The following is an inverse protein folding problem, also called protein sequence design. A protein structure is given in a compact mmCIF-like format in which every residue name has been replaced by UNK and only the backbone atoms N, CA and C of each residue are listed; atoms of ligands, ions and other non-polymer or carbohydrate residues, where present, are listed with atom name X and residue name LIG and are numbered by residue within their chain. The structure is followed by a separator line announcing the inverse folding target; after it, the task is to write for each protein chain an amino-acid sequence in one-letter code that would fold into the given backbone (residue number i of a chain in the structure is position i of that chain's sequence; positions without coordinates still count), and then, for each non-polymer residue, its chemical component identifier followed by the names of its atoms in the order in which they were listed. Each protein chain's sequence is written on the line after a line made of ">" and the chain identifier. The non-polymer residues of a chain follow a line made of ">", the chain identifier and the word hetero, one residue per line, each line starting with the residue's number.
data_IF_580431772190
#
_entry.id   IF_580431772190
#
_cell.length_a   1.000
_cell.length_b   1.000
_cell.length_c   1.000
_cell.angle_alpha   90.00
_cell.angle_beta   90.00
_cell.angle_gamma   90.00
#
_symmetry.space_group_name_H-M   'P 1'
#
loop_
_entity.id
_entity.type
_entity.pdbx_description
1 polymer ?
#
# COMPACT_ATOMS: atom_id res chain seq x y z
N UNK A 1 7.18 25.82 -14.31
CA UNK A 1 7.38 25.16 -13.28
C UNK A 1 5.64 26.21 -12.81
N UNK A 2 5.13 25.84 -11.69
CA UNK A 2 3.75 26.69 -11.52
C UNK A 2 3.91 26.62 -10.19
N UNK A 3 4.48 27.38 -8.86
CA UNK A 3 4.78 27.17 -7.47
C UNK A 3 3.33 27.69 -6.79
N UNK A 4 2.93 26.53 -5.65
CA UNK A 4 1.59 26.42 -5.00
C UNK A 4 2.38 26.77 -3.71
N UNK A 5 2.16 27.85 -3.36
CA UNK A 5 2.09 28.40 -2.02
C UNK A 5 1.35 27.52 -0.78
N UNK A 6 1.73 27.03 0.14
CA UNK A 6 1.16 26.27 1.27
C UNK A 6 1.49 26.87 2.66
N UNK A 7 0.44 27.26 3.07
CA UNK A 7 0.45 27.84 4.48
C UNK A 7 0.76 26.37 5.23
N UNK A 8 1.77 26.60 6.13
CA UNK A 8 2.12 25.53 7.03
C UNK A 8 1.65 25.96 8.43
N UNK A 9 0.78 25.49 9.35
CA UNK A 9 1.09 26.00 11.31
C UNK A 9 1.73 25.34 11.84
N UNK A 10 2.14 26.50 12.33
CA UNK A 10 3.92 26.59 13.17
C UNK A 10 4.26 25.27 13.73
N UNK A 11 3.61 24.12 14.10
CA UNK A 11 4.24 22.86 14.88
C UNK A 11 4.66 22.26 13.64
N UNK A 12 3.34 22.09 12.74
CA UNK A 12 3.46 21.24 11.06
C UNK A 12 5.19 21.67 10.08
N UNK A 13 5.57 22.93 10.85
CA UNK A 13 6.88 23.69 10.02
C UNK A 13 8.03 22.95 11.07
N UNK A 14 7.77 23.15 12.35
CA UNK A 14 9.07 22.75 12.99
C UNK A 14 9.06 20.97 13.32
N UNK A 15 8.31 20.51 12.80
CA UNK A 15 8.56 19.35 12.63
C UNK A 15 8.94 18.88 11.52
N UNK A 16 8.30 18.94 10.85
CA UNK A 16 8.97 19.27 9.04
C UNK A 16 10.60 19.55 9.02
N UNK A 17 10.98 20.62 9.55
CA UNK A 17 12.80 21.35 9.87
C UNK A 17 13.13 20.12 10.70
N UNK A 18 12.77 20.06 12.21
CA UNK A 18 13.20 18.87 12.42
C UNK A 18 13.63 17.74 12.14
N UNK A 19 12.75 16.53 11.14
CA UNK A 19 12.56 15.76 10.59
C UNK A 19 14.19 16.08 9.24
N UNK A 20 13.78 16.99 8.46
CA UNK A 20 14.75 17.25 7.23
C UNK A 20 16.31 17.50 8.15
N UNK A 21 16.75 17.96 9.55
CA UNK A 21 17.47 17.77 9.76
C UNK A 21 18.55 16.37 9.83
N UNK A 22 17.57 15.64 10.73
CA UNK A 22 18.09 14.28 10.67
C UNK A 22 18.37 13.01 9.87
N UNK A 23 17.45 13.88 8.55
CA UNK A 23 17.60 13.43 7.60
C UNK A 23 18.98 14.25 6.69
N UNK A 24 19.37 15.09 6.73
CA UNK A 24 20.61 15.74 6.67
C UNK A 24 20.09 16.31 5.09
N UNK A 25 18.87 16.41 5.33
CA UNK A 25 17.89 17.57 3.69
C UNK A 25 17.72 19.27 3.99
N UNK A 26 16.91 19.72 3.50
CA UNK A 26 16.21 20.74 3.25
C UNK A 26 15.12 20.53 3.70
N UNK A 27 14.39 21.84 4.53
CA UNK A 27 13.31 21.43 4.74
C UNK A 27 11.93 21.37 3.39
N UNK A 28 12.33 22.23 2.52
CA UNK A 28 11.70 22.55 1.51
C UNK A 28 11.78 20.78 0.64
N UNK A 29 12.82 20.00 0.56
CA UNK A 29 13.19 18.98 -0.39
C UNK A 29 12.39 18.00 0.84
N UNK A 30 12.66 17.98 2.27
CA UNK A 30 12.12 17.05 2.68
C UNK A 30 10.19 17.15 2.44
N UNK A 31 9.76 18.53 2.49
CA UNK A 31 7.92 18.41 2.46
C UNK A 31 7.71 18.07 1.21
N UNK A 32 8.57 18.37 0.22
CA UNK A 32 7.80 17.96 -1.25
C UNK A 32 8.29 16.44 -1.21
N UNK A 33 8.68 15.57 -0.69
CA UNK A 33 9.02 14.44 -0.54
C UNK A 33 7.99 13.76 -0.02
N UNK A 34 7.15 14.19 1.31
CA UNK A 34 6.29 13.85 2.35
C UNK A 34 5.52 13.71 1.50
N UNK A 35 4.93 14.79 0.16
CA UNK A 35 4.07 14.93 -0.29
C UNK A 35 3.68 13.65 -1.36
N UNK A 36 4.85 13.77 -2.19
CA UNK A 36 4.85 12.38 -3.27
C UNK A 36 4.68 11.27 -2.90
N UNK A 37 5.60 10.82 -1.21
CA UNK A 37 5.29 9.77 -0.91
C UNK A 37 3.88 9.70 -0.15
N UNK A 38 3.14 10.58 0.95
CA UNK A 38 1.57 10.26 0.79
C UNK A 38 0.56 10.54 -0.52
N UNK A 39 0.91 11.16 -1.04
CA UNK A 39 0.26 10.52 -2.76
C UNK A 39 0.13 9.09 -3.25
N UNK A 40 1.52 8.97 -3.24
CA UNK A 40 2.01 7.47 -3.91
C UNK A 40 0.85 6.23 -2.97
N UNK A 41 1.21 6.78 -1.66
CA UNK A 41 0.65 5.91 -0.06
C UNK A 41 -1.10 5.78 -0.41
N UNK A 42 -1.79 7.18 -0.95
CA UNK A 42 -3.33 6.99 -0.72
C UNK A 42 -3.51 6.47 -2.21
N UNK A 43 -2.86 6.76 -3.23
CA UNK A 43 -3.14 5.90 -5.17
C UNK A 43 -2.93 4.43 -4.85
N UNK A 44 -1.82 3.63 -3.89
CA UNK A 44 -2.06 2.48 -3.12
C UNK A 44 -2.91 1.79 -2.65
N UNK A 45 -3.28 2.84 -1.43
CA UNK A 45 -4.46 2.56 -1.13
C UNK A 45 -5.54 2.39 -1.55
N UNK A 46 -5.82 2.94 -2.61
CA UNK A 46 -7.18 2.86 -3.25
C UNK A 46 -6.72 1.96 -4.52
N UNK A 47 -6.14 1.94 -5.10
CA UNK A 47 -6.03 0.56 -5.71
C UNK A 47 -6.02 -0.66 -5.05
N UNK A 48 -5.56 -1.15 -3.80
CA UNK A 48 -6.13 -2.22 -3.47
C UNK A 48 -7.55 -2.60 -2.65
N UNK A 49 -7.89 -1.67 -2.22
CA UNK A 49 -9.73 -1.47 -1.71
C UNK A 49 -10.40 -1.66 -2.46
N UNK A 50 -10.39 -1.12 -3.99
CA UNK A 50 -10.89 -1.78 -5.08
C UNK A 50 -10.82 -3.08 -5.56
N UNK A 51 -9.11 -3.51 -5.51
CA UNK A 51 -8.71 -4.84 -5.59
C UNK A 51 -9.49 -5.74 -4.54
N UNK A 52 -9.45 -5.68 -3.29
CA UNK A 52 -10.17 -6.08 -2.71
C UNK A 52 -11.78 -6.36 -2.84
N UNK A 53 -12.36 -5.63 -2.92
CA UNK A 53 -14.01 -5.06 -3.25
C UNK A 53 -14.14 -5.72 -4.72
N UNK A 54 -13.17 -6.02 -5.41
CA UNK A 54 -13.45 -6.74 -6.77
C UNK A 54 -13.32 -7.74 -6.42
N UNK A 55 -12.19 -8.68 -5.56
CA UNK A 55 -12.00 -10.15 -5.36
C UNK A 55 -13.32 -10.85 -4.15
N UNK A 56 -13.95 -9.48 -3.08
CA UNK A 56 -14.82 -9.96 -2.76
C UNK A 56 -16.74 -10.55 -3.71
N UNK A 57 -16.72 -9.51 -4.59
CA UNK A 57 -17.41 -9.60 -5.56
C UNK A 57 -17.59 -10.77 -5.75
N UNK A 58 -16.08 -11.32 -6.93
CA UNK A 58 -15.80 -12.31 -7.30
C UNK A 58 -15.99 -13.84 -6.49
N UNK A 59 -15.66 -13.61 -5.16
CA UNK A 59 -15.97 -14.76 -4.47
C UNK A 59 -17.58 -15.39 -4.07
N UNK A 60 -17.99 -14.25 -4.04
CA UNK A 60 -19.89 -14.32 -3.96
C UNK A 60 -20.75 -14.70 -4.61
N UNK A 61 -20.37 -14.41 -6.30
CA UNK A 61 -20.81 -14.75 -7.17
C UNK A 61 -20.32 -15.86 -7.53
N UNK A 62 -19.40 -16.37 -7.64
CA UNK A 62 -18.81 -17.67 -7.87
C UNK A 62 -18.76 -19.50 -6.85
N UNK A 63 -18.92 -18.69 -5.82
CA UNK A 63 -18.86 -19.67 -4.09
C UNK A 63 -17.35 -20.27 -3.91
N UNK A 64 -16.52 -19.71 -4.63
CA UNK A 64 -15.13 -20.19 -4.54
C UNK A 64 -14.11 -19.36 -4.03
N UNK A 65 -13.57 -19.82 -3.05
CA UNK A 65 -12.74 -19.27 -2.43
C UNK A 65 -11.01 -19.70 -2.33
N UNK A 66 -10.12 -19.02 -1.92
CA UNK A 66 -8.93 -19.87 -1.79
C UNK A 66 -8.55 -20.35 -0.23
N UNK A 67 -8.24 -21.32 -0.10
CA UNK A 67 -8.08 -21.59 1.55
C UNK A 67 -7.04 -20.66 2.32
N UNK A 68 -6.75 -20.46 3.33
CA UNK A 68 -6.16 -18.86 3.93
C UNK A 68 -4.55 -19.69 3.96
N UNK A 69 -4.63 -20.99 4.16
CA UNK A 69 -3.46 -21.93 5.02
C UNK A 69 -2.30 -22.31 3.67
N UNK A 70 -2.97 -22.38 2.83
CA UNK A 70 -2.45 -23.03 1.49
C UNK A 70 -1.83 -21.97 0.51
N UNK A 71 -2.78 -20.82 0.76
CA UNK A 71 -2.02 -19.14 0.49
C UNK A 71 -0.68 -18.95 0.93
N UNK A 72 -0.98 -18.43 2.26
CA UNK A 72 0.17 -18.12 2.69
C UNK A 72 1.21 -19.34 3.14
N UNK A 73 1.09 -20.75 3.03
CA UNK A 73 2.16 -21.38 2.40
C UNK A 73 3.12 -21.15 1.30
N UNK A 74 1.63 -21.05 0.44
CA UNK A 74 2.35 -20.53 -1.01
C UNK A 74 3.12 -19.57 -1.26
N UNK A 75 2.48 -18.41 -0.54
CA UNK A 75 3.42 -16.94 -0.50
C UNK A 75 4.73 -17.20 -0.04
N UNK A 76 5.19 -17.87 1.42
CA UNK A 76 6.07 -17.91 1.99
C UNK A 76 6.92 -19.12 1.50
N UNK A 77 6.86 -20.01 0.42
CA UNK A 77 7.46 -20.89 -0.57
C UNK A 77 8.13 -19.89 -1.51
N UNK A 78 7.07 -19.18 -2.34
CA UNK A 78 7.53 -18.08 -3.35
C UNK A 78 8.45 -17.25 -2.86
N UNK A 79 8.24 -16.45 -1.49
CA UNK A 79 9.21 -15.55 -1.22
C UNK A 79 11.05 -16.07 -1.01
N UNK A 80 10.68 -17.06 -0.63
CA UNK A 80 12.32 -18.07 -0.90
C UNK A 80 12.76 -18.56 -1.72
N UNK A 81 12.16 -18.47 -2.72
CA UNK A 81 12.17 -18.87 -4.38
C UNK A 81 11.82 -19.68 -4.48
N UNK A 82 11.02 -20.44 -3.90
CA UNK A 82 10.50 -22.10 -4.33
C UNK A 82 9.80 -21.81 -5.51
N UNK A 83 9.64 -22.93 -6.29
CA UNK A 83 8.83 -22.73 -7.37
C UNK A 83 7.63 -23.91 -7.11
N UNK A 84 6.45 -23.64 -6.43
CA UNK A 84 5.44 -24.51 -5.71
C UNK A 84 3.98 -24.11 -6.44
N UNK A 85 3.46 -25.16 -6.93
CA UNK A 85 2.07 -25.31 -7.29
C UNK A 85 1.52 -23.74 -6.98
N UNK A 86 0.76 -22.39 -7.64
CA UNK A 86 -0.71 -22.14 -7.35
C UNK A 86 -1.44 -22.68 -6.62
N UNK A 87 -2.09 -22.57 -5.31
CA UNK A 87 -3.50 -23.18 -4.57
C UNK A 87 -4.57 -22.92 -6.06
N UNK A 88 -5.59 -23.63 -5.35
CA UNK A 88 -6.88 -23.42 -6.50
C UNK A 88 -7.85 -23.15 -5.33
N UNK A 89 -8.87 -22.35 -6.13
CA UNK A 89 -10.09 -22.15 -5.60
C UNK A 89 -10.78 -23.16 -5.17
N UNK A 90 -11.79 -23.01 -4.63
CA UNK A 90 -12.14 -24.50 -3.85
C UNK A 90 -13.84 -23.69 -3.60
N UNK A 91 -15.03 -24.82 -3.51
CA UNK A 91 -16.02 -24.11 -2.61
C UNK A 91 -16.52 -23.91 -1.30
N UNK A 92 -16.43 -23.16 -1.44
CA UNK A 92 -16.89 -22.39 0.33
C UNK A 92 -18.05 -22.08 1.01
N UNK A 93 -18.89 -22.19 -0.22
CA UNK A 93 -20.08 -21.56 -0.18
C UNK A 93 -21.24 -22.30 -1.19
N UNK A 94 -21.85 -23.39 -0.51
CA UNK A 94 -22.67 -24.24 -1.52
C UNK A 94 -23.51 -25.46 -0.37
#
# INVERSE_FOLDING_TARGET
>A
MSTTSLKLPEDVKQLAAAAAQQHGVTPHAFMVEAIRAAAIAAERRAAFVADAQAARAEALESGKAFDADEVHAYLRARAQGQAVPRPKARTWRG
#
